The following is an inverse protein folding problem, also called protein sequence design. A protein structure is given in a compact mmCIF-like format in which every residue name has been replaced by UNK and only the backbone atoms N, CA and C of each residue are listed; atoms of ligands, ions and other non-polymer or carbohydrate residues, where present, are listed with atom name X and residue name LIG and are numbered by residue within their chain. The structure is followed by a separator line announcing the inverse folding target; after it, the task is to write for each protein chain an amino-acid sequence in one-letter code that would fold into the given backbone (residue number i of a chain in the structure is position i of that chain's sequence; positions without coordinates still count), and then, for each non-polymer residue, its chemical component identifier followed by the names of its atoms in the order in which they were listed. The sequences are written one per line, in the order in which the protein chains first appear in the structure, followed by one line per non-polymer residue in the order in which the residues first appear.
data_IF_498363433006
#
_entry.id   IF_498363433006
#
_cell.length_a   1.000
_cell.length_b   1.000
_cell.length_c   1.000
_cell.angle_alpha   90.00
_cell.angle_beta   90.00
_cell.angle_gamma   90.00
#
_symmetry.space_group_name_H-M   'P 1'
#
loop_
_entity.id
_entity.type
_entity.pdbx_description
1 polymer ?
#
# COMPACT_ATOMS: atom_id res chain seq x y z
N UNK A 1 29.22 -8.43 -4.71
CA UNK A 1 27.86 -8.14 -3.63
C UNK A 1 28.67 -6.89 -3.13
N UNK A 2 27.31 -6.07 -2.40
CA UNK A 2 27.73 -4.57 -1.77
C UNK A 2 27.35 -4.88 -0.94
N UNK A 3 28.45 -3.85 0.08
CA UNK A 3 28.11 -4.36 1.52
C UNK A 3 27.97 -3.44 2.10
N UNK A 4 27.29 -2.69 3.01
CA UNK A 4 26.95 -1.11 3.66
C UNK A 4 28.21 -1.51 4.90
N UNK A 5 28.63 0.02 5.32
CA UNK A 5 29.42 0.18 6.04
C UNK A 5 28.88 1.08 6.41
N UNK A 6 29.38 1.14 8.10
CA UNK A 6 28.67 1.94 9.18
C UNK A 6 30.47 2.45 9.91
N UNK A 7 30.06 3.58 10.26
CA UNK A 7 31.49 4.54 11.23
C UNK A 7 31.12 3.48 12.60
N UNK A 8 32.35 3.92 13.67
CA UNK A 8 32.36 3.59 14.96
C UNK A 8 30.96 3.62 15.59
N UNK A 9 30.25 5.10 15.27
CA UNK A 9 29.06 5.76 16.18
C UNK A 9 27.45 5.36 15.26
N UNK A 10 28.05 3.98 14.55
CA UNK A 10 26.80 4.06 13.30
C UNK A 10 26.18 4.60 12.16
N UNK A 11 27.63 6.12 12.27
CA UNK A 11 26.54 6.63 11.20
C UNK A 11 27.16 5.96 9.56
N UNK A 12 26.15 6.36 8.35
CA UNK A 12 26.34 5.53 7.33
C UNK A 12 27.63 6.04 6.64
N UNK A 13 28.47 5.43 5.80
CA UNK A 13 29.56 5.28 5.26
C UNK A 13 29.04 4.77 3.62
N UNK A 14 30.40 5.48 2.67
CA UNK A 14 29.81 4.93 1.30
C UNK A 14 30.08 3.40 1.21
N UNK A 15 29.49 2.49 0.90
CA UNK A 15 29.25 0.88 0.45
C UNK A 15 30.02 0.80 -0.07
N UNK A 16 30.78 -0.60 -0.39
CA UNK A 16 31.87 -1.44 -1.23
C UNK A 16 31.57 -2.38 -1.62
N UNK A 17 32.02 -2.30 -2.84
CA UNK A 17 32.30 -3.83 -3.54
C UNK A 17 33.41 -4.71 -3.23
N UNK A 18 34.36 -4.40 -2.61
CA UNK A 18 35.77 -4.98 -2.51
C UNK A 18 35.46 -6.32 -1.12
N UNK A 19 34.95 -6.76 -1.45
CA UNK A 19 34.69 -8.13 -0.10
C UNK A 19 35.88 -9.01 0.21
N UNK A 20 36.76 -8.84 -0.42
CA UNK A 20 38.37 -9.59 0.20
C UNK A 20 38.82 -8.50 0.94
N UNK A 21 38.55 -6.67 0.82
CA UNK A 21 38.67 -6.14 2.09
C UNK A 21 38.16 -6.39 2.91
N UNK A 22 36.58 -6.35 3.09
CA UNK A 22 35.70 -6.57 3.96
C UNK A 22 36.13 -7.63 5.06
N UNK A 23 36.53 -8.80 4.14
CA UNK A 23 36.91 -10.14 4.68
C UNK A 23 38.18 -9.81 5.52
N UNK A 24 38.96 -9.01 4.95
CA UNK A 24 40.47 -8.85 6.07
C UNK A 24 39.70 -8.28 7.26
N UNK A 25 39.12 -7.10 7.15
CA UNK A 25 38.84 -6.10 7.93
C UNK A 25 37.77 -6.70 9.27
N UNK A 26 37.08 -8.27 8.77
CA UNK A 26 36.37 -8.31 10.19
C UNK A 26 37.11 -9.40 10.94
N UNK A 27 38.17 -10.19 9.79
CA UNK A 27 39.42 -11.22 10.28
C UNK A 27 40.16 -10.46 11.27
N UNK A 28 40.84 -9.11 11.08
CA UNK A 28 41.70 -8.55 11.78
C UNK A 28 40.91 -7.56 12.70
N UNK A 29 39.78 -8.08 13.30
CA UNK A 29 38.76 -7.11 14.31
C UNK A 29 38.50 -5.65 13.79
N UNK A 30 38.52 -4.83 12.72
CA UNK A 30 38.74 -3.75 12.73
C UNK A 30 37.27 -3.69 11.91
N UNK A 31 36.54 -4.44 11.93
CA UNK A 31 34.92 -4.27 11.84
C UNK A 31 34.23 -5.30 12.52
N UNK A 32 32.92 -5.46 12.55
CA UNK A 32 32.24 -6.19 13.05
C UNK A 32 30.81 -6.34 12.20
N UNK A 33 30.06 -7.66 12.38
CA UNK A 33 29.24 -7.63 11.43
C UNK A 33 27.98 -6.83 12.14
N UNK A 34 27.02 -6.00 11.62
CA UNK A 34 26.42 -4.98 12.72
C UNK A 34 24.55 -5.63 12.00
N UNK A 35 24.83 -6.31 10.57
CA UNK A 35 22.98 -6.46 10.59
C UNK A 35 23.02 -7.36 8.60
N UNK A 36 21.97 -7.97 8.30
CA UNK A 36 21.92 -8.64 7.18
C UNK A 36 20.87 -7.88 6.60
N UNK A 37 20.30 -6.75 7.12
CA UNK A 37 18.77 -6.03 6.30
C UNK A 37 19.29 -4.73 6.83
N UNK A 38 19.03 -3.90 5.12
CA UNK A 38 18.24 -4.51 4.32
C UNK A 38 19.67 -5.06 3.28
N UNK A 39 20.55 -5.29 3.66
CA UNK A 39 22.08 -5.77 3.07
C UNK A 39 22.75 -6.61 4.08
N UNK A 40 23.63 -7.01 3.45
CA UNK A 40 25.21 -7.27 4.53
C UNK A 40 26.03 -5.85 5.09
N UNK A 41 25.71 -5.76 6.51
CA UNK A 41 26.32 -4.23 6.59
C UNK A 41 27.46 -4.72 8.26
N UNK A 42 28.26 -4.37 7.83
CA UNK A 42 29.66 -3.87 8.86
C UNK A 42 29.31 -2.54 9.30
N UNK A 43 29.77 -2.45 10.84
CA UNK A 43 30.94 -1.44 11.67
C UNK A 43 31.66 -1.72 11.65
N UNK A 44 32.57 -0.20 11.92
CA UNK A 44 33.65 -0.12 11.77
C UNK A 44 34.30 -0.09 13.41
N UNK A 45 34.88 -0.88 13.65
CA UNK A 45 35.32 -0.86 15.45
C UNK A 45 36.47 0.24 15.67
N UNK A 46 36.95 1.19 14.48
CA UNK A 46 37.55 2.25 14.99
C UNK A 46 37.62 3.64 14.45
N UNK A 47 37.83 5.02 15.49
CA UNK A 47 36.85 6.07 14.52
C UNK A 47 37.97 6.29 13.40
N UNK A 48 36.85 6.99 12.43
CA UNK A 48 37.84 7.80 11.80
C UNK A 48 38.50 8.83 11.90
N UNK A 49 40.08 8.86 11.31
CA UNK A 49 41.03 9.96 11.35
C UNK A 49 40.31 11.65 11.40
N UNK A 50 39.35 11.85 10.28
CA UNK A 50 39.09 13.08 10.56
C UNK A 50 37.41 12.99 10.45
N UNK A 51 36.93 12.82 12.11
CA UNK A 51 35.67 12.61 12.08
C UNK A 51 34.58 13.90 12.28
N UNK A 52 35.36 15.16 11.64
CA UNK A 52 34.14 16.32 11.32
C UNK A 52 33.35 16.29 10.44
N UNK A 53 33.92 15.49 9.20
CA UNK A 53 32.93 15.33 7.92
C UNK A 53 33.84 14.19 7.36
N UNK A 54 33.40 12.52 7.05
CA UNK A 54 33.59 11.51 6.29
C UNK A 54 33.27 11.89 5.19
N UNK A 55 34.29 11.61 3.97
CA UNK A 55 34.01 11.97 2.90
C UNK A 55 33.42 10.99 2.20
N UNK A 56 32.13 11.33 2.49
CA UNK A 56 30.82 10.56 1.33
C UNK A 56 30.56 11.17 0.15
N UNK A 57 30.32 10.64 -0.73
CA UNK A 57 30.16 11.28 -2.31
C UNK A 57 28.57 11.39 -1.49
N UNK A 58 28.35 12.15 -2.56
CA UNK A 58 26.38 12.94 -2.53
C UNK A 58 25.69 11.93 -3.36
N UNK A 59 24.59 11.23 -2.36
CA UNK A 59 23.64 10.01 -2.49
C UNK A 59 22.56 10.51 -2.54
N UNK A 60 21.55 10.28 -3.74
CA UNK A 60 20.42 10.26 -3.59
C UNK A 60 19.38 9.27 -3.35
N UNK A 61 18.51 9.28 -2.65
CA UNK A 61 17.18 8.62 -2.87
C UNK A 61 15.84 8.58 -3.53
N UNK A 62 15.66 8.24 -4.74
CA UNK A 62 14.75 8.39 -5.59
C UNK A 62 13.38 7.35 -5.82
N UNK A 63 11.93 7.63 -5.12
CA UNK A 63 10.92 6.73 -4.61
C UNK A 63 10.20 7.06 -6.38
N UNK A 64 9.43 6.18 -6.68
CA UNK A 64 8.00 6.36 -6.89
C UNK A 64 6.78 5.70 -6.54
N UNK A 65 6.25 7.11 -6.22
CA UNK A 65 5.52 6.36 -4.82
C UNK A 65 3.67 5.68 -5.36
N UNK A 66 4.03 4.81 -5.40
CA UNK A 66 2.64 4.25 -5.95
C UNK A 66 1.31 2.85 -4.76
N UNK A 67 0.51 2.46 -5.15
CA UNK A 67 -0.37 2.15 -4.55
C UNK A 67 -0.32 0.40 -4.14
N UNK A 68 0.33 -0.21 -5.05
CA UNK A 68 0.50 -1.22 -5.06
C UNK A 68 2.12 -1.92 -5.20
N UNK A 69 2.91 -0.53 -5.93
CA UNK A 69 3.77 -1.21 -6.58
C UNK A 69 4.64 -0.19 -6.24
N UNK A 70 5.80 0.08 -5.43
CA UNK A 70 6.84 1.24 -4.96
C UNK A 70 8.38 0.77 -6.00
N UNK A 71 9.18 1.84 -6.38
CA UNK A 71 9.96 1.59 -6.74
C UNK A 71 11.16 2.69 -6.51
N UNK A 72 12.37 1.70 -6.09
CA UNK A 72 12.92 2.81 -5.33
C UNK A 72 14.58 2.89 -5.83
N UNK A 73 15.00 3.44 -5.74
CA UNK A 73 16.80 3.79 -6.46
C UNK A 73 17.40 4.75 -5.80
N UNK A 74 18.08 4.11 -5.36
CA UNK A 74 19.29 4.72 -4.47
C UNK A 74 20.76 4.79 -4.95
N UNK A 75 21.24 6.27 -5.22
CA UNK A 75 22.43 6.17 -6.33
C UNK A 75 23.60 7.17 -5.99
N UNK A 76 24.69 7.52 -6.55
CA UNK A 76 25.95 8.62 -6.33
C UNK A 76 25.76 8.66 -7.67
N UNK A 77 26.77 9.90 -8.04
CA UNK A 77 27.10 10.31 -9.76
C UNK A 77 27.57 8.69 -10.54
N UNK A 78 28.03 7.71 -9.97
CA UNK A 78 28.72 6.59 -10.34
C UNK A 78 28.41 5.45 -10.60
N UNK A 79 27.45 5.22 -9.05
CA UNK A 79 26.94 4.23 -8.99
C UNK A 79 25.24 4.10 -8.24
N UNK A 80 24.69 3.28 -8.90
CA UNK A 80 23.20 2.70 -8.04
C UNK A 80 23.67 1.73 -7.36
N UNK A 81 23.43 1.51 -5.87
CA UNK A 81 23.86 0.99 -5.24
C UNK A 81 22.22 -0.10 -4.91
N UNK A 82 21.20 0.48 -5.14
CA UNK A 82 19.58 -0.09 -4.45
C UNK A 82 19.35 0.52 -5.92
N UNK A 83 18.26 -0.98 -6.70
CA UNK A 83 17.39 -0.99 -7.26
C UNK A 83 16.27 -1.63 -7.39
N UNK A 84 14.76 -1.32 -6.78
CA UNK A 84 14.27 -2.35 -5.86
C UNK A 84 12.70 -1.79 -6.72
N UNK A 85 12.02 -3.00 -7.11
CA UNK A 85 10.77 -2.81 -6.60
C UNK A 85 9.82 -3.36 -5.69
N UNK A 86 9.06 -2.51 -5.32
CA UNK A 86 8.28 -3.28 -4.14
C UNK A 86 6.93 -3.53 -4.00
N UNK A 87 6.50 -4.74 -4.07
CA UNK A 87 5.27 -5.27 -3.94
C UNK A 87 4.22 -4.89 -2.54
N UNK A 88 3.57 -3.91 -2.64
CA UNK A 88 2.79 -3.45 -1.36
C UNK A 88 2.03 -5.23 -1.03
N UNK A 89 1.05 -5.02 -0.40
CA UNK A 89 -0.09 -6.23 0.10
C UNK A 89 -0.85 -5.94 -0.54
N UNK A 90 -1.07 -7.12 -2.01
CA UNK A 90 -2.55 -6.77 -2.51
C UNK A 90 -3.50 -7.24 -1.74
N UNK A 91 -3.17 -8.27 -1.61
CA UNK A 91 -4.48 -8.86 -0.84
C UNK A 91 -5.84 -8.39 0.19
N UNK A 92 -5.08 -7.21 0.64
CA UNK A 92 -5.16 -6.53 2.02
C UNK A 92 -6.65 -6.81 1.84
N UNK A 93 -7.53 -6.39 1.19
CA UNK A 93 -9.17 -5.73 0.57
C UNK A 93 -9.52 -7.28 0.87
N UNK A 94 -8.97 -8.43 0.47
CA UNK A 94 -9.52 -9.92 0.45
C UNK A 94 -9.58 -9.83 1.97
N UNK A 95 -8.21 -9.96 2.45
CA UNK A 95 -8.51 -10.13 4.12
C UNK A 95 -9.13 -9.72 5.00
N UNK A 96 -9.62 -8.37 4.75
CA UNK A 96 -10.38 -7.45 5.23
C UNK A 96 -11.67 -7.65 5.51
N UNK A 97 -12.42 -8.30 3.91
CA UNK A 97 -13.60 -8.77 4.32
C UNK A 97 -13.50 -10.23 4.47
N UNK A 98 -12.23 -11.38 4.45
CA UNK A 98 -12.59 -12.58 5.31
C UNK A 98 -12.90 -12.18 6.51
N UNK A 99 -11.89 -11.00 7.69
CA UNK A 99 -11.96 -10.99 8.28
C UNK A 99 -13.48 -10.26 8.69
N UNK A 100 -14.30 -9.36 7.88
CA UNK A 100 -15.79 -8.63 8.47
C UNK A 100 -16.59 -10.28 8.00
N UNK A 101 -16.43 -11.51 7.17
CA UNK A 101 -17.00 -12.48 7.91
C UNK A 101 -17.23 -12.98 8.65
N UNK A 102 -16.17 -13.09 9.35
CA UNK A 102 -15.64 -13.75 10.27
C UNK A 102 -16.67 -13.54 11.64
N UNK A 103 -16.04 -11.64 11.71
CA UNK A 103 -16.81 -11.27 12.32
C UNK A 103 -18.52 -11.10 12.24
N UNK A 104 -18.90 -11.16 11.01
CA UNK A 104 -20.46 -11.22 11.27
C UNK A 104 -21.06 -12.70 11.71
N UNK A 105 -20.19 -13.50 11.02
CA UNK A 105 -20.88 -15.40 11.91
C UNK A 105 -20.12 -15.27 13.12
N UNK A 106 -19.66 -14.84 13.86
CA UNK A 106 -19.35 -14.80 15.42
C UNK A 106 -20.50 -14.28 15.64
N UNK A 107 -20.90 -12.80 15.19
CA UNK A 107 -22.26 -11.83 15.96
C UNK A 107 -23.23 -12.42 15.85
N UNK A 108 -23.48 -13.16 14.94
CA UNK A 108 -25.00 -14.15 14.40
C UNK A 108 -25.27 -15.13 15.45
N UNK A 109 -23.81 -15.84 16.43
CA UNK A 109 -24.24 -16.58 17.48
C UNK A 109 -24.24 -16.14 18.84
N UNK A 110 -23.88 -14.94 19.04
CA UNK A 110 -24.40 -14.32 20.28
C UNK A 110 -25.51 -13.21 20.22
N UNK A 111 -25.85 -12.68 21.43
CA UNK A 111 -26.96 -12.03 21.55
C UNK A 111 -27.17 -11.02 20.65
N UNK A 112 -28.38 -10.13 20.58
CA UNK A 112 -28.23 -9.04 19.60
C UNK A 112 -27.66 -8.63 20.30
N UNK A 113 -26.73 -6.98 19.18
CA UNK A 113 -25.83 -6.09 19.77
C UNK A 113 -25.78 -5.11 18.32
N UNK A 114 -26.23 -3.84 19.11
CA UNK A 114 -26.44 -2.59 18.64
C UNK A 114 -25.43 -2.42 17.34
N UNK A 115 -25.67 -2.24 16.47
CA UNK A 115 -24.41 -1.72 15.07
C UNK A 115 -23.84 -0.77 15.66
N UNK A 116 -22.42 -1.32 15.79
CA UNK A 116 -21.39 -0.08 16.42
C UNK A 116 -20.87 1.12 15.36
N UNK A 117 -21.51 1.00 13.78
CA UNK A 117 -20.65 2.08 12.82
C UNK A 117 -21.23 3.76 13.44
N UNK A 118 -22.09 3.90 13.90
CA UNK A 118 -22.28 5.30 14.35
C UNK A 118 -21.73 6.58 15.48
N UNK A 119 -21.14 5.14 16.13
CA UNK A 119 -20.35 5.36 17.12
C UNK A 119 -18.86 5.54 16.72
N UNK A 120 -18.35 6.02 15.54
CA UNK A 120 -17.16 6.17 15.00
C UNK A 120 -17.20 7.35 14.74
N UNK A 121 -18.04 7.43 13.49
CA UNK A 121 -18.14 8.20 12.43
C UNK A 121 -17.87 9.66 13.08
N UNK A 122 -18.70 10.23 13.71
CA UNK A 122 -18.55 11.90 14.50
C UNK A 122 -17.21 11.46 15.51
N UNK A 123 -16.61 10.73 15.98
CA UNK A 123 -15.43 10.66 16.90
C UNK A 123 -13.63 10.66 16.17
N UNK A 124 -14.27 10.84 15.56
CA UNK A 124 -12.32 11.20 14.58
C UNK A 124 -11.78 12.40 14.50
N UNK A 125 -10.32 12.45 14.98
CA UNK A 125 -9.76 13.55 14.89
C UNK A 125 -9.65 14.23 13.66
N UNK A 126 -9.78 15.37 13.36
CA UNK A 126 -9.15 16.01 12.42
C UNK A 126 -7.71 15.55 11.56
N UNK A 127 -7.82 15.46 10.41
CA UNK A 127 -6.47 14.65 9.86
C UNK A 127 -6.61 13.19 10.00
N UNK A 128 -7.48 12.70 10.72
CA UNK A 128 -7.61 10.92 10.88
C UNK A 128 -7.22 10.41 9.21
N UNK A 129 -6.38 9.07 9.07
CA UNK A 129 -6.31 8.27 8.04
C UNK A 129 -7.22 7.32 8.13
N UNK A 130 -7.75 6.44 7.39
CA UNK A 130 -7.80 4.79 7.88
C UNK A 130 -6.75 3.92 8.35
N UNK A 131 -6.70 3.49 9.12
CA UNK A 131 -5.52 2.52 9.04
C UNK A 131 -4.40 1.55 8.06
N UNK A 132 -5.74 1.47 7.20
CA UNK A 132 -4.91 0.53 5.61
C UNK A 132 -4.40 1.98 5.02
N UNK A 133 -5.05 2.88 4.72
CA UNK A 133 -4.01 4.59 4.00
C UNK A 133 -3.05 4.67 4.95
N UNK A 134 -2.92 4.98 6.11
CA UNK A 134 -2.11 4.80 7.42
C UNK A 134 -0.55 3.80 6.89
N UNK A 135 -0.96 3.01 6.87
CA UNK A 135 0.19 1.45 6.88
C UNK A 135 0.63 1.38 5.35
N UNK A 136 -0.40 1.94 4.35
CA UNK A 136 0.48 2.08 2.93
C UNK A 136 1.12 3.10 2.84
N UNK A 137 0.53 4.59 3.64
CA UNK A 137 2.05 6.01 3.57
C UNK A 137 3.08 5.32 4.24
N UNK A 138 2.86 4.37 5.78
CA UNK A 138 3.89 4.24 6.62
C UNK A 138 5.19 3.11 6.04
N UNK A 139 4.77 2.79 4.33
CA UNK A 139 5.36 1.67 4.13
C UNK A 139 7.06 2.82 3.32
N UNK A 140 6.11 3.81 2.29
CA UNK A 140 7.35 4.64 1.84
C UNK A 140 8.25 5.35 2.70
N UNK A 141 7.65 5.69 3.62
CA UNK A 141 8.18 6.31 5.01
C UNK A 141 9.62 5.41 5.25
N UNK A 142 9.39 4.14 5.43
CA UNK A 142 10.04 3.35 6.48
C UNK A 142 10.71 2.91 5.21
N UNK A 143 10.90 2.73 3.63
CA UNK A 143 11.49 2.49 3.15
C UNK A 143 12.77 3.28 3.15
N UNK A 144 12.35 4.63 3.00
CA UNK A 144 13.43 6.05 2.79
C UNK A 144 14.29 5.75 4.43
N UNK A 145 13.28 5.48 5.38
CA UNK A 145 14.20 5.34 6.68
C UNK A 145 15.14 3.78 6.73
N UNK A 146 14.72 2.87 5.92
CA UNK A 146 15.32 1.68 6.12
C UNK A 146 17.22 1.86 5.11
N UNK A 147 16.81 2.55 4.33
CA UNK A 147 18.17 2.68 3.40
C UNK A 147 18.79 4.20 3.71
N UNK A 148 18.60 5.17 4.39
CA UNK A 148 19.10 6.17 5.21
C UNK A 148 19.73 5.50 6.28
N UNK A 149 19.56 4.71 7.22
CA UNK A 149 20.48 4.12 8.45
C UNK A 149 21.75 3.10 7.94
N UNK A 150 21.98 3.10 6.24
CA UNK A 150 22.67 1.41 5.78
C UNK A 150 23.65 3.10 4.73
N UNK A 151 23.00 3.91 4.28
CA UNK A 151 23.95 4.93 2.92
C UNK A 151 23.31 6.25 3.45
N UNK A 152 24.68 7.24 2.75
CA UNK A 152 24.85 8.87 3.70
C UNK A 152 23.87 9.42 2.87
N UNK A 153 22.48 8.96 2.25
CA UNK A 153 21.39 9.74 1.77
C UNK A 153 21.38 11.44 2.16
N UNK A 154 21.26 12.25 1.17
CA UNK A 154 20.80 13.68 1.81
C UNK A 154 19.60 14.01 1.16
N UNK A 155 19.56 13.87 -0.21
CA UNK A 155 18.49 13.86 -1.01
C UNK A 155 17.64 12.98 -1.51
N UNK A 156 16.46 13.09 -1.55
CA UNK A 156 15.12 12.48 -1.43
C UNK A 156 14.24 12.80 -2.58
N UNK A 157 13.94 12.12 -3.44
CA UNK A 157 13.17 12.53 -4.42
C UNK A 157 12.13 12.23 -4.40
N UNK A 158 10.58 12.04 -4.03
CA UNK A 158 9.52 11.38 -4.21
C UNK A 158 8.79 12.22 -5.65
N UNK A 159 8.20 11.07 -6.42
CA UNK A 159 7.10 10.98 -7.52
C UNK A 159 5.64 11.13 -6.67
N UNK A 160 5.00 12.59 -6.93
CA UNK A 160 3.40 12.61 -6.09
C UNK A 160 2.90 13.13 -7.36
N UNK A 161 1.71 12.45 -7.65
CA UNK A 161 0.77 12.94 -8.75
C UNK A 161 0.05 13.96 -9.23
N UNK A 162 0.58 14.91 -10.10
CA UNK A 162 -0.10 16.12 -10.45
C UNK A 162 -2.03 16.00 -10.97
N UNK A 163 -2.09 14.58 -11.26
CA UNK A 163 -3.46 14.47 -11.91
C UNK A 163 -4.62 14.36 -10.48
N UNK A 164 -5.49 15.24 -9.89
CA UNK A 164 -6.33 14.95 -8.93
C UNK A 164 -7.67 15.70 -9.29
N UNK A 165 -8.60 14.98 -9.98
CA UNK A 165 -9.33 14.41 -9.81
C UNK A 165 -10.48 15.60 -9.01
N UNK A 166 -10.53 15.08 -7.81
CA UNK A 166 -11.29 15.88 -6.44
C UNK A 166 -10.86 17.78 -6.90
N UNK A 167 -9.73 17.42 -6.68
CA UNK A 167 -9.04 19.05 -6.79
C UNK A 167 -10.17 19.83 -8.67
N UNK A 168 -10.23 18.97 -9.42
CA UNK A 168 -10.39 19.79 -10.65
C UNK A 168 -11.91 19.65 -10.28
N UNK A 169 -13.00 18.39 -9.15
CA UNK A 169 -13.68 18.57 -9.48
C UNK A 169 -14.47 20.05 -8.61
N UNK A 170 -14.05 20.31 -7.75
CA UNK A 170 -13.96 20.87 -6.92
C UNK A 170 -14.21 22.86 -7.19
N UNK A 171 -12.51 22.76 -8.16
CA UNK A 171 -12.80 24.14 -8.67
C UNK A 171 -14.01 23.79 -9.45
N UNK A 172 -14.30 23.48 -10.50
CA UNK A 172 -15.57 23.51 -11.58
C UNK A 172 -16.49 23.86 -10.76
N UNK A 173 -17.10 22.96 -9.59
CA UNK A 173 -18.11 23.43 -8.41
C UNK A 173 -17.78 25.13 -7.87
N UNK A 174 -16.43 25.36 -7.94
CA UNK A 174 -16.35 26.53 -6.57
C UNK A 174 -16.41 26.14 -5.48
N UNK A 175 -15.83 24.78 -5.29
CA UNK A 175 -16.07 24.40 -3.87
C UNK A 175 -14.09 24.70 -3.36
N UNK A 176 -14.09 24.55 -1.94
CA UNK A 176 -13.19 23.98 -1.29
C UNK A 176 -12.27 23.16 -1.78
N UNK A 177 -11.04 23.27 -2.34
CA UNK A 177 -10.27 22.60 -2.38
C UNK A 177 -9.42 21.32 -1.54
N UNK A 178 -10.35 19.81 -1.45
CA UNK A 178 -9.68 19.10 -0.67
C UNK A 178 -8.64 19.26 -0.10
N UNK A 179 -8.29 18.77 1.15
CA UNK A 179 -6.78 18.47 1.77
C UNK A 179 -7.00 17.09 2.72
N UNK A 180 -6.03 16.28 2.47
CA UNK A 180 -5.27 15.74 3.58
C UNK A 180 -6.96 14.14 3.48
N UNK A 181 -7.14 14.61 5.09
CA UNK A 181 -8.77 13.45 5.48
C UNK A 181 -10.30 13.85 3.94
N UNK A 182 -10.13 14.76 3.81
CA UNK A 182 -11.06 15.45 2.91
C UNK A 182 -11.05 14.47 1.58
N UNK A 183 -10.14 14.21 0.87
CA UNK A 183 -10.39 13.04 0.19
C UNK A 183 -10.95 11.49 0.55
N UNK A 184 -10.89 11.24 1.55
CA UNK A 184 -12.01 10.19 2.27
C UNK A 184 -13.40 10.69 1.98
N UNK A 185 -13.84 11.39 2.01
CA UNK A 185 -15.20 12.35 1.89
C UNK A 185 -15.90 12.17 0.49
N UNK A 186 -15.76 11.21 -0.24
CA UNK A 186 -15.90 11.24 -1.48
C UNK A 186 -17.89 10.86 -1.59
N UNK A 187 -17.99 10.71 -2.46
CA UNK A 187 -19.87 10.82 -2.90
C UNK A 187 -20.73 9.83 -2.26
N UNK A 188 -20.02 8.95 -1.49
CA UNK A 188 -20.58 8.36 -0.19
C UNK A 188 -20.26 8.62 1.08
N UNK A 189 -19.71 9.71 1.40
CA UNK A 189 -19.86 10.16 2.70
C UNK A 189 -21.06 10.77 3.13
N UNK A 190 -21.49 10.33 4.46
CA UNK A 190 -22.67 10.91 5.07
C UNK A 190 -23.88 10.65 4.35
N UNK A 191 -23.69 9.71 3.46
CA UNK A 191 -24.41 8.65 2.77
C UNK A 191 -24.78 7.68 3.60
N UNK A 192 -26.06 7.43 4.06
CA UNK A 192 -26.15 6.15 4.93
C UNK A 192 -26.20 4.42 3.78
N UNK A 193 -26.86 4.70 2.77
CA UNK A 193 -26.65 3.56 2.13
C UNK A 193 -26.27 3.85 0.46
N UNK A 194 -25.82 2.72 -0.06
CA UNK A 194 -25.39 2.87 -1.30
C UNK A 194 -25.95 3.03 -2.51
N UNK A 195 -27.32 2.64 -2.07
CA UNK A 195 -28.66 2.99 -2.85
C UNK A 195 -28.74 4.53 -3.12
N UNK A 196 -28.92 5.01 -1.78
CA UNK A 196 -28.74 6.68 -1.90
C UNK A 196 -27.98 7.55 -2.24
N UNK A 197 -26.55 7.05 -2.42
CA UNK A 197 -25.45 7.41 -2.93
C UNK A 197 -25.54 7.48 -4.63
N UNK A 198 -26.14 5.92 -5.05
CA UNK A 198 -26.45 6.28 -6.25
C UNK A 198 -27.13 7.17 -7.23
N UNK A 199 -28.47 7.31 -6.51
CA UNK A 199 -29.82 7.96 -6.70
C UNK A 199 -28.75 9.28 -6.69
N UNK A 200 -28.71 9.90 -5.83
CA UNK A 200 -27.28 11.29 -5.31
C UNK A 200 -26.91 11.61 -6.52
N UNK A 201 -26.10 10.73 -7.06
CA UNK A 201 -25.02 10.99 -7.99
C UNK A 201 -25.59 11.43 -9.02
N UNK A 202 -26.70 10.36 -9.25
CA UNK A 202 -27.44 10.46 -10.75
C UNK A 202 -28.74 10.99 -10.61
N UNK A 203 -28.97 12.45 -9.54
CA UNK A 203 -29.80 13.44 -9.78
C UNK A 203 -31.55 12.77 -9.47
N UNK A 204 -31.07 11.90 -8.51
CA UNK A 204 -33.00 11.05 -8.36
C UNK A 204 -33.22 11.02 -10.16
N UNK A 205 -32.79 11.09 -11.07
CA UNK A 205 -33.39 10.67 -12.40
C UNK A 205 -32.67 9.21 -12.86
N UNK A 206 -34.15 8.58 -13.66
CA UNK A 206 -33.51 7.29 -14.66
C UNK A 206 -32.33 7.78 -15.85
N UNK A 207 -31.25 7.07 -15.47
CA UNK A 207 -30.40 7.07 -16.31
C UNK A 207 -30.74 6.64 -17.94
N UNK A 208 -31.69 6.18 -17.91
CA UNK A 208 -32.24 5.27 -18.92
C UNK A 208 -33.59 6.16 -20.19
N UNK A 209 -33.97 6.94 -19.26
CA UNK A 209 -35.43 7.38 -19.70
C UNK A 209 -35.34 8.91 -19.37
N UNK A 210 -34.58 9.54 -18.44
CA UNK A 210 -34.79 11.00 -17.80
C UNK A 210 -35.28 11.04 -16.69
N UNK A 211 -36.16 10.20 -16.48
CA UNK A 211 -37.31 10.79 -15.66
C UNK A 211 -37.30 10.64 -14.44
N UNK A 212 -37.74 11.45 -13.08
CA UNK A 212 -37.21 11.04 -12.02
C UNK A 212 -38.31 10.69 -10.95
N UNK A 213 -38.43 11.07 -9.65
CA UNK A 213 -39.21 10.54 -8.64
C UNK A 213 -40.39 11.43 -8.53
N UNK A 214 -39.80 13.07 -9.34
CA UNK A 214 -40.93 14.09 -9.30
C UNK A 214 -42.17 13.81 -10.65
N UNK A 215 -41.35 12.85 -11.42
CA UNK A 215 -42.78 12.12 -12.88
C UNK A 215 -43.12 10.96 -12.05
N UNK A 216 -43.67 10.30 -11.11
CA UNK A 216 -43.78 9.59 -10.36
C UNK A 216 -43.10 8.23 -10.72
N UNK A 217 -41.98 8.32 -10.63
CA UNK A 217 -40.97 6.76 -11.13
C UNK A 217 -40.64 6.25 -9.77
N UNK A 218 -40.69 4.85 -9.52
CA UNK A 218 -39.92 4.32 -8.35
C UNK A 218 -38.20 4.10 -9.54
N UNK A 219 -37.59 4.43 -8.62
CA UNK A 219 -35.89 4.63 -8.61
C UNK A 219 -35.69 3.03 -8.62
N UNK A 220 -34.95 2.48 -8.78
CA UNK A 220 -33.63 1.52 -8.92
C UNK A 220 -32.74 1.31 -8.73
N UNK A 221 -31.64 0.21 -8.08
CA UNK A 221 -30.39 0.28 -8.70
C UNK A 221 -30.07 -0.66 -9.59
N UNK A 222 -29.32 -0.24 -10.60
CA UNK A 222 -28.74 -1.48 -11.36
C UNK A 222 -27.45 -1.33 -11.34
N UNK A 223 -27.01 -3.24 -11.44
CA UNK A 223 -25.64 -3.87 -11.84
C UNK A 223 -25.20 -3.59 -13.56
N UNK A 224 -24.22 -2.61 -13.96
CA UNK A 224 -24.20 -2.24 -15.65
C UNK A 224 -23.76 -3.72 -16.25
N UNK A 225 -22.69 -3.74 -15.39
CA UNK A 225 -22.05 -5.50 -15.64
C UNK A 225 -22.92 -7.35 -15.42
N UNK A 226 -23.90 -6.71 -15.18
CA UNK A 226 -24.83 -7.93 -14.69
C UNK A 226 -24.93 -8.85 -15.78
N UNK A 227 -24.95 -8.41 -16.77
CA UNK A 227 -25.00 -9.64 -18.06
C UNK A 227 -23.63 -10.75 -18.17
N UNK A 228 -22.36 -9.73 -17.53
CA UNK A 228 -20.71 -11.05 -17.83
C UNK A 228 -20.94 -12.05 -16.22
N UNK A 229 -20.02 -12.03 -16.09
CA UNK A 229 -19.67 -12.95 -15.26
C UNK A 229 -20.12 -12.57 -13.89
N UNK A 230 -20.11 -13.52 -12.63
CA UNK A 230 -20.62 -12.74 -11.61
C UNK A 230 -19.71 -12.52 -10.67
N UNK A 231 -17.94 -12.23 -10.94
CA UNK A 231 -16.97 -11.10 -10.56
C UNK A 231 -17.57 -9.76 -11.20
N UNK A 232 -18.13 -9.57 -12.03
CA UNK A 232 -18.46 -8.10 -12.76
C UNK A 232 -20.17 -7.48 -11.92
N UNK A 233 -20.47 -8.56 -11.33
CA UNK A 233 -21.68 -8.28 -10.08
C UNK A 233 -20.87 -7.02 -8.58
N UNK A 234 -20.18 -5.90 -9.02
CA UNK A 234 -19.61 -5.69 -7.84
C UNK A 234 -20.03 -4.11 -7.49
N UNK A 235 -20.85 -3.83 -5.77
CA UNK A 235 -21.32 -2.93 -5.57
C UNK A 235 -20.27 -1.74 -5.93
N UNK A 236 -19.38 -1.51 -6.93
CA UNK A 236 -18.36 -0.25 -7.27
C UNK A 236 -19.96 0.99 -7.39
N UNK A 237 -19.66 1.98 -7.39
CA UNK A 237 -20.20 3.28 -7.52
C UNK A 237 -20.32 3.37 -9.52
N UNK A 238 -19.05 2.91 -9.73
CA UNK A 238 -18.81 3.11 -11.35
C UNK A 238 -19.84 1.64 -12.07
N UNK A 239 -19.96 0.84 -11.14
CA UNK A 239 -21.09 -0.22 -11.64
C UNK A 239 -22.55 -0.41 -11.60
N UNK A 240 -22.40 0.64 -10.65
CA UNK A 240 -23.77 1.01 -10.49
C UNK A 240 -24.72 1.98 -11.24
N UNK A 241 -26.14 2.35 -11.72
CA UNK A 241 -26.79 3.21 -12.18
C UNK A 241 -27.90 2.93 -11.76
N UNK A 242 -28.76 4.22 -11.41
CA UNK A 242 -30.11 4.54 -11.50
C UNK A 242 -30.96 4.61 -12.34
N UNK A 243 -32.13 3.79 -12.63
CA UNK A 243 -33.09 2.91 -13.43
C UNK A 243 -34.28 3.57 -12.64
N UNK A 244 -35.54 3.42 -13.57
CA UNK A 244 -36.74 3.48 -12.85
C UNK A 244 -37.42 1.97 -13.05
N UNK A 245 -38.24 1.84 -12.46
CA UNK A 245 -39.28 0.34 -12.52
C UNK A 245 -39.99 -0.23 -13.86
N UNK A 246 -39.53 0.88 -14.59
CA UNK A 246 -40.45 0.72 -16.19
C UNK A 246 -39.16 0.86 -17.20
N UNK A 247 -37.94 0.87 -16.74
CA UNK A 247 -36.97 0.40 -17.41
C UNK A 247 -36.25 -0.38 -17.16
N UNK A 248 -35.90 -0.84 -15.96
CA UNK A 248 -35.52 -1.88 -15.17
C UNK A 248 -36.64 -3.64 -15.06
N UNK A 249 -36.64 -3.86 -16.56
CA UNK A 249 -37.62 -4.73 -17.18
C UNK A 249 -36.98 -5.95 -17.69
N UNK A 250 -37.25 -7.06 -17.68
CA UNK A 250 -36.39 -8.71 -18.18
C UNK A 250 -36.21 -8.12 -19.48
N UNK A 251 -37.07 -7.49 -20.21
CA UNK A 251 -37.14 -6.90 -21.94
C UNK A 251 -35.86 -6.36 -21.94
N UNK A 252 -35.54 -5.66 -21.37
CA UNK A 252 -34.46 -4.44 -21.44
C UNK A 252 -32.95 -5.24 -20.84
N UNK A 253 -32.85 -6.25 -20.76
CA UNK A 253 -31.77 -6.76 -19.70
C UNK A 253 -31.68 -7.78 -21.05
N UNK A 254 -32.30 -7.98 -22.04
CA UNK A 254 -31.64 -9.47 -23.20
C UNK A 254 -31.07 -8.52 -24.31
N UNK A 255 -30.58 -9.07 -25.36
CA UNK A 255 -29.76 -8.44 -25.94
C UNK A 255 -29.85 -7.41 -26.78
N UNK A 256 -31.46 -7.34 -27.37
CA UNK A 256 -32.02 -5.76 -27.79
C UNK A 256 -32.62 -4.93 -26.90
N UNK A 257 -32.56 -5.28 -25.81
CA UNK A 257 -32.58 -4.32 -24.46
C UNK A 257 -31.74 -3.29 -24.89
N UNK A 258 -32.50 -2.18 -24.07
CA UNK A 258 -31.72 -0.58 -23.54
C UNK A 258 -30.59 -0.88 -22.53
N UNK A 259 -30.85 -1.45 -21.79
CA UNK A 259 -29.90 -2.32 -20.45
C UNK A 259 -28.55 -3.21 -20.87
N UNK A 260 -29.04 -3.60 -21.94
CA UNK A 260 -28.07 -4.94 -22.50
C UNK A 260 -26.44 -4.32 -22.91
N UNK A 261 -25.28 -4.60 -22.25
CA UNK A 261 -24.23 -4.36 -23.14
C UNK A 261 -23.62 -3.06 -21.98
N UNK A 262 -24.39 -2.54 -21.40
CA UNK A 262 -23.84 -1.19 -21.31
C UNK A 262 -22.70 -1.31 -20.31
N UNK A 263 -21.97 -0.58 -20.62
CA UNK A 263 -20.05 -0.82 -19.62
C UNK A 263 -20.42 0.29 -18.61
N UNK A 264 -19.21 0.12 -17.59
CA UNK A 264 -19.09 1.29 -16.40
C UNK A 264 -18.32 1.88 -17.41
N UNK A 265 -18.88 3.41 -17.11
CA UNK A 265 -17.93 4.36 -17.83
C UNK A 265 -16.95 4.60 -17.41
N UNK A 266 -16.98 4.49 -16.12
CA UNK A 266 -15.19 4.37 -15.20
C UNK A 266 -14.83 3.54 -14.33
N UNK A 267 -13.21 3.41 -15.09
CA UNK A 267 -13.01 2.68 -13.82
C UNK A 267 -12.20 3.00 -12.60
N UNK A 268 -12.01 2.42 -11.57
CA UNK A 268 -12.48 3.05 -10.18
C UNK A 268 -10.90 3.16 -10.44
N UNK A 269 -10.30 4.42 -10.05
CA UNK A 269 -8.79 4.65 -10.47
C UNK A 269 -8.31 5.00 -8.54
N UNK A 270 -8.11 3.75 -7.75
CA UNK A 270 -8.23 3.60 -6.35
C UNK A 270 -6.97 3.68 -6.19
N UNK A 271 -5.77 4.04 -7.10
CA UNK A 271 -4.76 3.84 -6.89
C UNK A 271 -4.65 5.33 -6.82
N UNK A 272 -5.41 6.22 -7.75
CA UNK A 272 -4.97 7.89 -7.65
C UNK A 272 -5.66 8.18 -6.54
N UNK A 273 -6.85 7.95 -6.33
CA UNK A 273 -7.39 8.21 -4.83
C UNK A 273 -6.54 8.12 -3.58
N UNK A 274 -6.02 7.03 -3.73
CA UNK A 274 -4.68 6.70 -2.48
C UNK A 274 -3.80 8.20 -2.55
N UNK A 275 -3.34 8.63 -3.39
CA UNK A 275 -1.73 9.36 -4.13
C UNK A 275 -2.25 10.37 -3.29
N UNK A 276 -4.02 10.91 -4.09
CA UNK A 276 -4.00 12.03 -3.91
C UNK A 276 -4.64 12.41 -2.03
N UNK A 277 -4.91 11.56 -1.42
CA UNK A 277 -5.19 11.65 0.03
C UNK A 277 -3.93 11.54 0.53
N UNK A 278 -2.49 10.87 0.56
CA UNK A 278 -1.46 11.13 1.24
C UNK A 278 -0.22 11.04 0.85
N UNK A 279 -0.38 12.07 -0.43
CA UNK A 279 1.11 12.50 -0.98
C UNK A 279 1.51 13.36 -0.19
N UNK A 280 0.73 14.45 0.23
CA UNK A 280 1.61 15.39 0.77
C UNK A 280 1.89 14.90 2.06
N UNK A 281 1.22 14.07 3.06
CA UNK A 281 1.78 13.42 4.07
C UNK A 281 2.63 12.45 4.32
N UNK A 282 3.30 11.50 2.76
CA UNK A 282 4.13 11.02 2.65
C UNK A 282 5.22 11.88 3.03
N UNK A 283 5.24 13.06 1.93
CA UNK A 283 6.47 14.06 1.95
C UNK A 283 6.38 14.82 3.09
N UNK A 284 5.48 15.31 3.64
CA UNK A 284 5.70 15.51 5.60
C UNK A 284 6.16 14.22 6.21
N UNK A 285 5.99 13.40 6.42
CA UNK A 285 6.68 12.36 7.33
C UNK A 285 8.13 11.89 7.01
N UNK A 286 8.58 12.34 5.76
CA UNK A 286 10.00 12.17 5.14
C UNK A 286 10.42 13.33 5.28
N UNK A 287 10.76 14.43 5.31
CA UNK A 287 10.82 15.21 6.01
C UNK A 287 11.14 15.47 7.63
N UNK A 288 10.00 15.17 8.30
CA UNK A 288 10.12 14.76 9.77
C UNK A 288 10.92 13.46 10.40
N UNK A 289 11.63 12.45 9.34
CA UNK A 289 12.34 11.65 9.78
C UNK A 289 13.89 12.27 10.08
N UNK A 290 14.30 13.28 9.57
CA UNK A 290 15.67 13.81 9.92
C UNK A 290 15.62 15.27 9.00
N UNK A 291 16.18 16.26 9.74
CA UNK A 291 16.13 17.63 9.71
C UNK A 291 17.85 17.92 8.52
N UNK A 292 18.25 16.66 8.30
CA UNK A 292 19.43 16.52 7.48
C UNK A 292 18.83 16.42 5.83
N UNK A 293 17.92 15.83 5.87
CA UNK A 293 17.37 15.52 4.46
C UNK A 293 16.94 16.79 3.94
N UNK A 294 17.45 16.73 2.44
CA UNK A 294 16.56 17.66 1.55
C UNK A 294 15.53 16.40 0.83
N UNK A 295 14.42 17.10 1.15
CA UNK A 295 13.30 16.35 0.16
C UNK A 295 12.89 17.19 -0.94
N UNK A 296 12.55 16.90 -2.20
CA UNK A 296 12.14 17.29 -3.35
C UNK A 296 10.68 16.22 -4.00
N UNK A 297 10.26 16.90 -4.91
CA UNK A 297 9.07 16.43 -5.33
C UNK A 297 9.08 16.88 -6.93
N UNK A 298 8.75 15.41 -7.88
CA UNK A 298 9.04 15.48 -9.02
C UNK A 298 7.24 14.91 -9.44
N UNK A 299 7.34 14.64 -10.67
CA UNK A 299 6.17 14.28 -11.38
C UNK A 299 5.90 13.59 -12.62
N UNK A 300 5.37 12.51 -12.55
CA UNK A 300 4.98 11.31 -13.70
C UNK A 300 5.95 11.58 -15.12
N UNK A 301 5.06 12.97 -15.31
CA UNK A 301 5.70 13.69 -16.60
C UNK A 301 7.00 13.92 -16.78
N UNK A 302 8.03 14.06 -16.01
CA UNK A 302 9.44 14.41 -16.34
C UNK A 302 10.29 12.64 -15.99
N UNK A 303 9.11 12.29 -15.39
CA UNK A 303 10.03 10.09 -15.25
C UNK A 303 10.21 9.82 -16.43
N UNK A 304 8.46 9.93 -17.00
CA UNK A 304 8.22 9.50 -18.21
C UNK A 304 9.16 9.90 -19.13
N UNK A 305 9.82 11.30 -19.71
CA UNK A 305 10.32 11.33 -20.57
C UNK A 305 11.69 10.76 -20.47
N UNK A 306 12.51 11.36 -19.57
CA UNK A 306 13.91 10.86 -18.80
C UNK A 306 13.69 9.27 -18.86
N UNK A 307 13.02 8.52 -18.84
CA UNK A 307 12.87 7.15 -18.78
C UNK A 307 12.65 6.80 -20.39
N UNK A 308 11.88 7.57 -21.53
CA UNK A 308 11.95 7.48 -22.55
C UNK A 308 13.49 7.56 -23.41
N UNK A 309 14.14 9.06 -22.74
CA UNK A 309 15.82 9.09 -23.30
C UNK A 309 16.68 8.25 -23.49
N UNK A 310 17.01 7.73 -21.93
CA UNK A 310 17.25 6.37 -21.67
C UNK A 310 16.53 5.08 -22.22
N UNK A 311 15.58 4.98 -22.98
CA UNK A 311 15.70 3.82 -23.86
C UNK A 311 15.19 3.01 -22.60
N UNK A 312 14.20 2.96 -21.07
CA UNK A 312 13.79 1.68 -20.51
C UNK A 312 12.71 0.97 -20.37
N UNK A 313 12.60 0.25 -20.34
CA UNK A 313 11.51 -0.63 -19.56
C UNK A 313 10.68 0.14 -19.01
N UNK A 314 9.50 0.39 -18.98
CA UNK A 314 8.43 0.82 -17.90
C UNK A 314 8.38 -0.19 -16.93
N UNK A 315 9.10 0.25 -15.76
CA UNK A 315 9.00 -0.80 -14.61
C UNK A 315 8.97 0.62 -13.55
N UNK A 316 8.12 0.59 -12.40
CA UNK A 316 8.74 1.35 -10.78
C UNK A 316 10.07 1.52 -10.62
N UNK A 317 10.68 0.77 -10.66
CA UNK A 317 11.91 0.28 -10.32
C UNK A 317 12.85 1.46 -11.32
N UNK A 318 12.71 1.31 -12.77
CA UNK A 318 13.11 2.26 -13.42
C UNK A 318 12.70 3.86 -13.62
N UNK A 319 10.94 3.68 -13.78
CA UNK A 319 10.68 5.12 -13.11
C UNK A 319 11.63 5.84 -11.75
N UNK A 320 11.88 5.04 -10.45
CA UNK A 320 12.84 5.43 -9.17
C UNK A 320 13.89 5.82 -10.20
N UNK A 321 14.65 5.21 -11.01
CA UNK A 321 15.95 5.64 -11.27
C UNK A 321 16.22 6.60 -12.41
N UNK A 322 15.54 7.22 -12.65
CA UNK A 322 14.75 8.04 -14.02
C UNK A 322 14.97 9.30 -12.88
N UNK A 323 14.66 9.58 -11.85
CA UNK A 323 14.35 10.83 -11.07
C UNK A 323 15.93 11.33 -10.44
N UNK A 324 15.49 12.62 -9.72
CA UNK A 324 16.63 13.09 -9.32
C UNK A 324 17.46 13.23 -10.54
N UNK A 325 18.84 13.73 -9.24
CA UNK A 325 19.77 14.78 -10.13
C UNK A 325 20.83 13.59 -10.98
N UNK A 326 21.16 12.57 -10.24
CA UNK A 326 22.38 11.42 -11.17
C UNK A 326 21.70 10.01 -11.94
N UNK A 327 22.20 9.92 -12.80
CA UNK A 327 21.68 8.83 -13.71
C UNK A 327 23.19 7.99 -13.89
N UNK A 328 23.53 7.01 -12.80
CA UNK A 328 24.61 6.27 -12.65
C UNK A 328 24.75 5.72 -13.93
N UNK A 329 25.86 5.06 -14.88
CA UNK A 329 26.39 3.79 -16.03
C UNK A 329 26.48 3.03 -15.19
N UNK A 330 27.24 2.98 -14.04
CA UNK A 330 26.52 1.70 -13.50
C UNK A 330 25.59 1.37 -12.44
N UNK A 331 24.62 0.34 -13.12
CA UNK A 331 23.41 0.20 -12.37
C UNK A 331 23.50 -0.85 -11.85
N UNK A 332 22.70 -0.71 -10.35
CA UNK A 332 22.10 -2.56 -9.37
C UNK A 332 21.05 -3.39 -10.53
N UNK A 333 21.53 -4.36 -10.06
CA UNK A 333 20.57 -5.78 -10.74
C UNK A 333 18.98 -5.48 -10.12
N UNK A 334 18.15 -5.26 -10.78
CA UNK A 334 16.46 -4.99 -9.87
C UNK A 334 16.37 -5.98 -9.33
N UNK A 335 16.05 -5.81 -8.21
CA UNK A 335 15.63 -6.62 -6.85
C UNK A 335 14.25 -6.42 -6.80
N UNK A 336 13.24 -7.68 -6.74
CA UNK A 336 11.82 -7.11 -6.17
C UNK A 336 11.25 -8.09 -4.76
N UNK A 337 11.03 -6.71 -3.45
CA UNK A 337 10.97 -7.08 -2.30
C UNK A 337 8.93 -7.70 -2.33
N UNK A 338 8.72 -8.67 -2.24
CA UNK A 338 7.13 -8.67 -1.97
C UNK A 338 6.88 -8.50 -0.42
N UNK A 339 5.82 -7.62 0.18
CA UNK A 339 5.66 -7.21 1.16
C UNK A 339 4.40 -8.62 1.12
N UNK A 340 4.32 -9.23 3.00
CA UNK A 340 3.87 -10.18 3.08
C UNK A 340 3.15 -10.21 4.76
N UNK A 341 2.59 -10.18 4.75
CA UNK A 341 1.45 -10.05 6.17
C UNK A 341 2.16 -10.68 7.26
N UNK A 342 3.13 -10.91 8.43
CA UNK A 342 3.43 -11.80 9.33
C UNK A 342 2.13 -12.16 9.65
N UNK A 343 2.23 -13.38 9.76
CA UNK A 343 1.19 -14.44 11.18
C UNK A 343 2.09 -14.62 12.03
N UNK A 344 1.73 -13.87 13.18
CA UNK A 344 2.27 -14.07 14.18
C UNK A 344 2.08 -15.17 15.04
N UNK A 345 0.43 -15.92 14.70
CA UNK A 345 -0.32 -17.19 15.14
C UNK A 345 0.47 -18.19 14.61
N UNK A 346 0.37 -19.63 15.34
CA UNK A 346 0.72 -21.11 14.54
C UNK A 346 -0.68 -21.10 14.13
N UNK A 347 -0.26 -21.76 13.20
CA UNK A 347 -0.85 -22.09 11.86
C UNK A 347 -0.82 -23.70 11.79
N UNK A 348 -1.81 -24.03 12.88
CA UNK A 348 -1.81 -25.65 13.07
C UNK A 348 -3.59 -26.05 12.21
N UNK A 349 -3.15 -26.96 11.42
CA UNK A 349 -4.65 -26.84 10.66
C UNK A 349 -5.92 -27.58 11.55
N UNK A 350 -6.36 -27.23 11.73
CA UNK A 350 -7.50 -28.06 13.10
C UNK A 350 -8.67 -28.95 12.14
N UNK A 351 -8.91 -30.22 12.60
CA UNK A 351 -9.78 -31.12 11.90
C UNK A 351 -10.50 -32.12 12.26
N UNK A 352 -11.57 -31.90 13.25
CA UNK A 352 -12.89 -32.56 13.93
C UNK A 352 -12.17 -32.56 15.19
N UNK A 353 -11.59 -31.42 15.54
CA UNK A 353 -11.12 -31.29 17.34
C UNK A 353 -10.02 -31.83 17.61
N UNK A 354 -9.23 -32.45 16.30
CA UNK A 354 -7.74 -32.71 15.70
C UNK A 354 -7.03 -31.70 15.22
N UNK A 355 -5.49 -32.06 15.83
CA UNK A 355 -4.82 -31.26 14.28
C UNK A 355 -3.42 -31.83 13.70
N UNK A 356 -3.30 -31.32 12.55
CA UNK A 356 -2.04 -32.10 12.35
C UNK A 356 -0.59 -31.03 12.68
N UNK A 357 0.02 -31.77 13.31
CA UNK A 357 1.03 -31.22 13.82
C UNK A 357 2.02 -31.58 12.27
N UNK A 358 2.41 -30.02 11.79
CA UNK A 358 3.52 -29.63 11.08
C UNK A 358 4.38 -30.27 11.11
N UNK A 359 5.28 -30.50 11.90
CA UNK A 359 6.64 -31.35 12.23
C UNK A 359 6.67 -32.44 12.04
N UNK A 360 5.69 -33.75 12.01
CA UNK A 360 5.92 -34.90 12.22
C UNK A 360 4.50 -35.28 11.36
N UNK A 361 3.53 -34.03 10.88
CA UNK A 361 2.48 -34.88 9.82
C UNK A 361 1.38 -36.03 10.54
N UNK A 362 1.35 -35.83 11.82
CA UNK A 362 0.52 -36.50 12.94
C UNK A 362 -0.80 -36.36 13.38
N UNK A 363 -1.84 -36.68 13.46
CA UNK A 363 -2.88 -35.78 13.71
C UNK A 363 -2.93 -36.50 14.90
N UNK A 364 -3.07 -35.44 15.83
CA UNK A 364 -3.31 -34.96 17.28
C UNK A 364 -4.32 -35.24 18.10
N UNK A 365 -5.15 -35.80 19.10
CA UNK A 365 -6.93 -35.67 19.34
C UNK A 365 -6.58 -33.84 20.13
N UNK A 366 -7.96 -33.86 20.51
CA UNK A 366 -8.02 -32.93 21.22
C UNK A 366 -7.91 -32.89 23.01
N UNK A 367 -7.70 -34.04 23.22
CA UNK A 367 -7.01 -34.33 24.68
C UNK A 367 -5.64 -34.17 24.52
N UNK A 368 -5.24 -34.17 23.63
CA UNK A 368 -3.54 -34.31 23.48
C UNK A 368 -2.80 -32.26 23.25
N UNK A 369 -4.00 -31.56 23.17
CA UNK A 369 -4.17 -30.09 23.23
C UNK A 369 -3.99 -29.44 24.46
N UNK A 370 -3.17 -28.82 25.11
CA UNK A 370 -2.83 -28.77 26.44
C UNK A 370 -4.12 -27.69 26.95
N UNK A 371 -4.52 -26.57 25.91
CA UNK A 371 -4.84 -25.69 26.22
C UNK A 371 -6.79 -25.64 24.77
N UNK A 372 -6.54 -26.32 24.43
CA UNK A 372 -8.01 -26.20 23.19
C UNK A 372 -7.97 -25.01 22.61
N UNK A 373 -8.92 -24.33 22.38
CA UNK A 373 -9.08 -23.21 21.37
C UNK A 373 -8.63 -21.85 22.33
N UNK A 374 -8.47 -21.56 22.92
CA UNK A 374 -7.80 -20.38 23.68
C UNK A 374 -6.42 -20.36 23.24
N UNK A 375 -5.45 -21.05 23.02
CA UNK A 375 -4.25 -21.01 22.29
C UNK A 375 -3.72 -21.10 20.88
N UNK A 376 -5.11 -21.05 20.15
CA UNK A 376 -5.22 -20.55 18.73
C UNK A 376 -4.86 -19.21 18.66
N UNK A 377 -5.31 -18.31 19.36
CA UNK A 377 -4.62 -17.13 19.13
C UNK A 377 -3.62 -16.46 20.36
N UNK A 378 -2.57 -17.17 20.59
CA UNK A 378 -1.58 -17.10 20.80
C UNK A 378 -0.32 -16.81 20.32
N UNK A 379 0.67 -15.52 20.34
CA UNK A 379 1.13 -15.06 19.48
C UNK A 379 2.42 -16.32 19.17
N UNK A 380 3.09 -16.53 18.17
CA UNK A 380 4.53 -17.43 18.21
C UNK A 380 5.26 -16.32 18.80
N UNK A 381 6.30 -16.54 19.56
CA UNK A 381 7.20 -16.30 20.42
C UNK A 381 8.15 -17.21 19.84
N UNK A 382 9.28 -16.58 19.39
CA UNK A 382 10.38 -17.07 18.54
C UNK A 382 10.92 -18.38 19.13
N UNK A 383 10.64 -19.04 20.10
CA UNK A 383 10.94 -20.18 20.61
C UNK A 383 10.37 -21.57 20.62
N UNK A 384 9.75 -21.72 19.16
CA UNK A 384 9.10 -22.74 18.61
C UNK A 384 7.34 -22.66 18.47
N UNK A 385 6.81 -23.52 17.96
CA UNK A 385 5.54 -23.61 18.14
C UNK A 385 4.78 -24.31 19.08
N UNK A 386 4.35 -23.23 20.16
CA UNK A 386 3.24 -23.71 21.25
C UNK A 386 2.53 -24.46 20.63
N UNK A 387 2.74 -25.67 21.69
CA UNK A 387 1.76 -27.16 21.44
C UNK A 387 0.40 -26.42 21.68
N UNK A 388 0.04 -25.32 22.54
CA UNK A 388 -1.24 -24.90 23.33
C UNK A 388 -1.93 -24.50 21.93
N UNK A 389 -1.17 -24.17 21.38
CA UNK A 389 -2.30 -23.11 19.67
C UNK A 389 -2.95 -23.91 18.51
N UNK A 390 -2.73 -25.34 18.77
CA UNK A 390 -3.32 -26.42 18.12
C UNK A 390 -4.62 -26.25 17.35
#
# INVERSE_FOLDING_TARGET
MLTYVLAADGSPLMPTYNIKKVRQMLKGGRAVIAGHKPGFTIRLTYALPDQKTPHTQKVELCEDTGYQHIGVSVKSARHEFVHLQVDTLADEKQHHDAQRRYRRTRRNRLRYREARFDNRTHSKKPGWLAPSLQHKADIHVRLVSTFQKVLPIRDVYLEVGTFDTQILEAKEKGLPIPEGSDYQHGARYSIATLREAVFYRDGYKCQCCGKGIEDGRILRVHHIGYWKTPSDHTDRMSNLITVCTKCHTAANHKKSGKLYGWKPKMKPLTGAAFMNTVRWKIVQAVKDLDSSLTVHTTYGAYTKLSRRDHSLAKTHANDAYCMGAFQPVHRATEQLLKKRRRNNRVLSKFYDAKYIDIGDGVKKSGSDLSCGRTNRSEPRNGKGVSKKTG
#
